data_IF_594137502162
#
_entry.id   IF_594137502162
#
_cell.length_a   1.000
_cell.length_b   1.000
_cell.length_c   1.000
_cell.angle_alpha   90.00
_cell.angle_beta   90.00
_cell.angle_gamma   90.00
#
_symmetry.space_group_name_H-M   'P 1'
#
loop_
_entity.id
_entity.type
_entity.pdbx_description
1 polymer ?
#
# COMPACT_ATOMS: atom_id res chain seq x y z
N UNK A 1 4.95 -1.48 0.48
CA UNK A 1 6.05 -0.45 1.09
C UNK A 1 6.86 -0.36 0.74
N UNK A 2 8.26 -1.02 0.59
CA UNK A 2 9.62 -0.57 0.07
C UNK A 2 9.43 0.09 -1.16
N UNK A 3 8.99 0.19 -2.45
CA UNK A 3 8.85 1.06 -3.19
C UNK A 3 8.42 1.97 -3.11
N UNK A 4 7.42 2.47 -2.54
CA UNK A 4 6.97 3.83 -2.23
C UNK A 4 8.12 4.66 -1.01
N UNK A 5 8.46 4.16 -0.08
CA UNK A 5 9.33 4.24 0.83
C UNK A 5 10.54 4.96 -0.16
N UNK A 6 11.10 3.68 -0.92
CA UNK A 6 12.37 4.03 -2.00
C UNK A 6 11.92 5.51 -2.79
N UNK A 7 10.69 5.89 -3.37
CA UNK A 7 10.26 6.57 -4.51
C UNK A 7 10.41 7.75 -3.22
N UNK A 8 9.61 8.11 -2.38
CA UNK A 8 9.85 9.29 -0.99
C UNK A 8 11.41 9.31 -0.47
N UNK A 9 12.50 8.59 -0.35
CA UNK A 9 13.79 8.49 -0.20
C UNK A 9 14.38 9.64 -1.16
N UNK A 10 14.29 8.76 -2.35
CA UNK A 10 14.78 9.83 -3.71
C UNK A 10 14.20 10.93 -4.12
N UNK A 11 13.11 11.92 -2.99
CA UNK A 11 12.67 12.91 -2.94
C UNK A 11 13.16 13.53 -2.18
N UNK A 12 13.69 13.03 -1.08
CA UNK A 12 14.22 13.71 0.02
C UNK A 12 15.88 13.20 -0.17
N UNK A 13 16.62 13.19 -1.16
CA UNK A 13 17.83 13.38 -1.37
C UNK A 13 18.00 13.85 -2.44
N UNK A 14 16.98 14.04 -3.47
CA UNK A 14 16.75 15.08 -4.80
C UNK A 14 17.07 16.63 -3.82
N UNK A 15 16.40 16.87 -2.65
CA UNK A 15 16.64 18.24 -2.06
C UNK A 15 17.76 18.45 -1.21
N UNK A 16 18.19 17.37 -0.85
CA UNK A 16 19.35 17.77 -0.04
C UNK A 16 20.53 17.63 -0.60
N UNK A 17 21.03 16.90 -1.68
CA UNK A 17 21.84 16.87 -2.11
C UNK A 17 22.18 17.05 -3.88
N UNK A 18 20.78 17.84 -4.31
CA UNK A 18 20.55 18.95 -5.39
C UNK A 18 20.96 17.40 -6.85
N UNK A 19 20.20 16.23 -6.55
CA UNK A 19 19.62 15.04 -7.31
C UNK A 19 18.93 15.76 -7.84
N UNK A 20 18.41 16.49 -8.63
CA UNK A 20 17.28 16.62 -9.37
C UNK A 20 16.26 15.39 -9.96
N UNK A 21 15.37 14.75 -9.37
CA UNK A 21 14.52 13.71 -9.96
C UNK A 21 14.00 14.49 -11.20
N UNK A 22 13.64 12.89 -12.02
CA UNK A 22 12.18 13.51 -13.23
C UNK A 22 11.27 13.26 -12.58
N UNK A 23 10.29 14.31 -12.41
CA UNK A 23 9.45 14.32 -11.80
C UNK A 23 8.36 13.59 -12.77
N UNK A 24 8.63 13.05 -14.24
CA UNK A 24 7.58 12.68 -15.60
C UNK A 24 7.39 11.31 -15.20
N UNK A 25 8.37 10.16 -14.46
CA UNK A 25 8.29 8.65 -14.90
C UNK A 25 6.90 8.29 -13.71
N UNK A 26 5.85 8.20 -14.39
CA UNK A 26 4.59 7.39 -13.55
C UNK A 26 4.79 5.88 -13.42
N UNK A 27 4.54 5.69 -12.13
CA UNK A 27 4.58 4.12 -11.71
C UNK A 27 3.46 3.29 -11.23
N UNK A 28 2.99 2.88 -12.06
CA UNK A 28 1.55 1.66 -10.96
C UNK A 28 2.23 0.55 -10.64
N UNK A 29 1.96 0.17 -9.40
CA UNK A 29 1.85 -1.04 -8.35
C UNK A 29 0.28 -1.48 -8.55
N UNK A 30 0.26 -2.66 -9.07
CA UNK A 30 -1.32 -3.13 -8.91
C UNK A 30 -1.76 -3.51 -7.83
N UNK A 31 -2.63 -3.34 -7.03
CA UNK A 31 -3.62 -3.80 -6.09
C UNK A 31 -4.35 -5.29 -6.77
N UNK A 32 -5.79 -5.55 -6.53
CA UNK A 32 -6.41 -6.43 -6.87
C UNK A 32 -6.48 -6.28 -8.26
N UNK A 33 -5.86 -7.41 -9.37
CA UNK A 33 -6.40 -7.85 -10.70
C UNK A 33 -7.76 -6.79 -11.66
N UNK A 34 -8.82 -6.84 -10.96
CA UNK A 34 -10.08 -6.19 -11.70
C UNK A 34 -9.54 -4.75 -10.79
N UNK A 35 -8.81 -4.09 -10.01
CA UNK A 35 -8.51 -2.74 -10.06
C UNK A 35 -7.74 -2.12 -11.00
N UNK A 36 -6.84 -2.92 -10.73
CA UNK A 36 -5.84 -2.64 -12.07
C UNK A 36 -5.92 -2.09 -13.22
N UNK A 37 -6.53 -3.40 -13.69
CA UNK A 37 -7.32 -3.47 -15.07
C UNK A 37 -8.55 -2.43 -15.03
N UNK A 38 -9.25 -2.05 -14.44
CA UNK A 38 -10.37 -0.97 -14.47
C UNK A 38 -9.64 0.46 -14.90
N UNK A 39 -8.58 0.61 -13.62
CA UNK A 39 -7.80 2.15 -13.95
C UNK A 39 -6.69 2.23 -14.84
N UNK A 40 -5.84 1.07 -15.56
CA UNK A 40 -5.08 1.15 -16.34
C UNK A 40 -6.34 2.01 -17.72
N UNK A 41 -7.22 0.64 -17.65
CA UNK A 41 -8.34 1.49 -19.19
C UNK A 41 -8.41 2.99 -18.92
N UNK A 42 -9.16 3.27 -17.82
CA UNK A 42 -9.90 4.84 -17.70
C UNK A 42 -9.02 5.76 -17.93
N UNK A 43 -7.60 5.49 -16.86
CA UNK A 43 -6.33 6.47 -17.20
C UNK A 43 -5.90 6.56 -18.65
N UNK A 44 -5.54 5.20 -19.18
CA UNK A 44 -5.23 5.11 -20.91
C UNK A 44 -5.72 6.07 -21.54
N UNK A 45 -7.54 5.21 -21.87
CA UNK A 45 -8.16 6.21 -22.49
C UNK A 45 -8.44 8.00 -21.96
N UNK A 46 -8.28 8.23 -20.76
CA UNK A 46 -8.89 9.89 -20.80
C UNK A 46 -7.64 10.40 -21.27
N UNK A 47 -5.91 9.74 -21.09
CA UNK A 47 -4.55 10.51 -21.37
C UNK A 47 -5.20 10.42 -23.14
N UNK A 48 -5.45 9.65 -23.77
CA UNK A 48 -5.69 9.33 -25.30
C UNK A 48 -6.83 10.50 -25.59
N UNK A 49 -7.85 10.43 -24.81
CA UNK A 49 -8.84 11.60 -25.63
C UNK A 49 -8.12 12.74 -24.70
N UNK A 50 -7.24 13.60 -24.24
CA UNK A 50 -6.65 14.89 -24.13
C UNK A 50 -5.52 14.69 -24.98
N UNK A 51 -5.25 14.39 -26.11
CA UNK A 51 -4.56 14.41 -27.23
C UNK A 51 -3.26 13.63 -26.75
N UNK A 52 -2.77 12.87 -25.79
CA UNK A 52 -1.80 12.44 -25.13
C UNK A 52 -1.62 11.25 -25.80
N UNK A 53 0.03 10.68 -26.52
CA UNK A 53 0.28 9.99 -27.06
C UNK A 53 1.38 9.01 -26.15
N UNK A 54 1.25 7.79 -26.11
CA UNK A 54 1.96 6.75 -25.31
C UNK A 54 1.46 6.26 -24.58
N UNK A 55 1.76 5.27 -23.47
CA UNK A 55 1.25 5.44 -21.87
C UNK A 55 0.82 5.62 -20.88
N UNK A 56 0.28 5.68 -20.49
CA UNK A 56 0.05 6.68 -18.72
C UNK A 56 0.93 6.58 -18.13
N UNK A 57 1.05 4.90 -17.72
CA UNK A 57 2.50 4.65 -16.68
C UNK A 57 3.35 4.68 -17.02
N UNK A 58 4.48 4.29 -17.14
CA UNK A 58 5.98 4.58 -17.61
C UNK A 58 6.50 2.53 -17.43
N UNK A 59 5.96 2.77 -16.11
CA UNK A 59 6.69 1.11 -15.25
C UNK A 59 5.36 0.90 -14.62
N UNK A 60 5.13 -0.88 -14.65
CA UNK A 60 4.23 -1.51 -14.10
C UNK A 60 5.46 -2.29 -13.14
N UNK A 61 4.88 -1.72 -12.04
CA UNK A 61 5.37 -3.09 -11.08
C UNK A 61 4.35 -4.16 -10.29
N UNK A 62 4.76 -5.11 -10.59
CA UNK A 62 3.84 -6.34 -9.62
C UNK A 62 4.98 -7.06 -8.60
N UNK A 63 4.34 -6.78 -7.73
CA UNK A 63 4.27 -7.40 -6.38
C UNK A 63 3.46 -8.22 -5.96
N UNK A 64 3.29 -9.30 -6.67
CA UNK A 64 2.54 -10.39 -7.00
C UNK A 64 3.28 -11.77 -6.40
N UNK A 65 2.19 -12.25 -5.11
CA UNK A 65 2.13 -13.72 -4.76
C UNK A 65 1.59 -15.18 -5.36
N UNK A 66 0.45 -14.32 -6.49
CA UNK A 66 -0.41 -15.22 -6.92
C UNK A 66 -0.61 -15.23 -8.27
N UNK A 67 -1.42 -16.48 -8.82
CA UNK A 67 -1.26 -16.41 -9.77
C UNK A 67 -2.17 -15.98 -11.01
N UNK A 68 -1.15 -15.25 -11.88
CA UNK A 68 -2.04 -14.05 -13.10
C UNK A 68 -1.95 -14.83 -14.52
N UNK A 69 -3.31 -14.83 -14.90
CA UNK A 69 -3.45 -14.97 -16.37
C UNK A 69 -2.55 -14.78 -16.73
N UNK A 70 -1.73 -15.27 -17.35
CA UNK A 70 -0.16 -14.11 -17.63
C UNK A 70 -0.41 -14.26 -19.47
N UNK A 71 -1.02 -14.55 -20.13
CA UNK A 71 -1.16 -13.86 -21.27
C UNK A 71 -2.15 -12.67 -21.75
N UNK A 72 -3.48 -13.10 -20.73
CA UNK A 72 -4.40 -11.69 -21.02
C UNK A 72 -3.74 -10.69 -20.05
N UNK A 73 -3.14 -10.68 -19.22
CA UNK A 73 -2.16 -9.59 -18.65
C UNK A 73 -1.61 -9.11 -19.35
N UNK A 74 -0.60 -9.65 -20.07
CA UNK A 74 0.43 -8.74 -21.09
C UNK A 74 -0.29 -8.13 -22.50
N UNK A 75 -1.48 -8.69 -22.78
CA UNK A 75 -1.93 -7.84 -23.72
C UNK A 75 -2.63 -6.91 -23.94
N UNK A 76 -3.46 -6.67 -22.35
CA UNK A 76 -3.31 -5.44 -21.80
C UNK A 76 -2.77 -4.42 -21.41
N UNK A 77 -1.59 -4.74 -21.19
CA UNK A 77 -0.46 -3.38 -20.97
C UNK A 77 -0.03 -3.48 -22.11
N UNK A 78 0.53 -4.16 -23.47
CA UNK A 78 0.50 -4.49 -24.09
C UNK A 78 -0.48 -3.10 -25.48
N UNK A 79 -1.87 -3.22 -25.08
CA UNK A 79 -2.83 -2.41 -25.41
C UNK A 79 -3.06 -1.03 -24.95
N UNK A 80 -2.58 -0.61 -23.97
CA UNK A 80 -2.33 0.77 -23.28
C UNK A 80 -0.85 0.84 -23.45
N UNK A 81 -0.20 0.42 -24.27
CA UNK A 81 1.29 0.94 -24.83
C UNK A 81 2.36 0.64 -23.70
N UNK A 82 1.89 0.15 -22.28
CA UNK A 82 3.07 -0.13 -21.56
C UNK A 82 4.32 -0.79 -22.17
N UNK A 83 5.42 -0.21 -21.72
CA UNK A 83 6.72 -0.68 -22.32
C UNK A 83 7.42 -1.41 -21.24
N UNK A 84 7.28 -1.18 -20.24
CA UNK A 84 8.34 -1.92 -18.93
C UNK A 84 7.69 -2.12 -18.25
N UNK A 85 7.98 -3.58 -17.73
CA UNK A 85 7.19 -4.15 -16.27
C UNK A 85 8.40 -4.95 -15.30
N UNK A 86 7.73 -4.53 -14.45
CA UNK A 86 9.13 -4.92 -12.80
C UNK A 86 8.51 -5.97 -12.54
N UNK A 87 8.43 -7.49 -13.09
CA UNK A 87 8.07 -8.33 -11.65
C UNK A 87 8.86 -9.07 -10.57
N UNK A 88 8.36 -8.29 -9.71
CA UNK A 88 9.31 -8.56 -8.06
C UNK A 88 8.51 -9.78 -7.37
N UNK A 89 8.27 -10.87 -8.17
CA UNK A 89 7.73 -12.18 -7.62
C UNK A 89 8.69 -13.35 -7.74
N UNK A 90 9.04 -13.94 -7.03
CA UNK A 90 10.01 -15.07 -6.61
C UNK A 90 9.97 -16.02 -7.76
N UNK A 91 10.35 -16.56 -8.67
CA UNK A 91 10.13 -17.76 -9.57
C UNK A 91 9.74 -17.01 -10.74
N UNK A 92 9.16 -15.79 -10.87
CA UNK A 92 8.89 -15.26 -11.97
C UNK A 92 9.61 -15.46 -13.85
N UNK A 93 10.44 -15.24 -13.22
CA UNK A 93 12.33 -15.76 -14.16
C UNK A 93 12.58 -17.64 -14.59
N UNK A 94 11.57 -18.00 -13.55
CA UNK A 94 12.40 -19.52 -13.70
C UNK A 94 11.81 -19.98 -15.12
N UNK A 95 12.53 -20.67 -15.23
CA UNK A 95 12.72 -21.62 -15.89
C UNK A 95 12.54 -23.26 -16.23
N UNK A 96 11.86 -23.35 -15.51
CA UNK A 96 11.32 -24.93 -15.02
C UNK A 96 10.46 -25.60 -15.74
N UNK A 97 10.50 -25.85 -16.98
CA UNK A 97 10.01 -26.85 -18.28
C UNK A 97 10.33 -25.71 -19.33
N UNK A 98 9.02 -26.04 -20.33
CA UNK A 98 8.68 -25.25 -21.31
C UNK A 98 9.21 -24.00 -21.23
N UNK A 99 9.81 -23.39 -22.17
CA UNK A 99 10.30 -22.08 -22.20
C UNK A 99 8.26 -20.81 -21.89
N UNK A 100 7.41 -21.67 -22.24
CA UNK A 100 5.89 -21.00 -21.50
C UNK A 100 5.72 -20.89 -20.12
N UNK A 101 6.86 -21.37 -19.58
CA UNK A 101 6.37 -21.62 -18.02
C UNK A 101 7.01 -20.36 -17.17
N UNK A 102 7.76 -19.58 -17.70
CA UNK A 102 8.49 -18.36 -17.42
C UNK A 102 7.20 -17.32 -17.70
N UNK A 103 7.33 -17.10 -16.50
CA UNK A 103 6.17 -15.59 -16.33
C UNK A 103 6.84 -14.50 -17.39
N UNK A 104 8.20 -13.77 -16.87
CA UNK A 104 8.57 -12.81 -17.75
C UNK A 104 8.28 -12.85 -19.31
N UNK A 105 8.77 -14.28 -19.99
CA UNK A 105 8.96 -14.37 -20.99
C UNK A 105 7.23 -14.21 -21.74
N UNK A 106 5.94 -14.62 -21.16
CA UNK A 106 4.71 -14.63 -21.82
C UNK A 106 5.23 -12.72 -22.01
N UNK A 107 5.03 -12.06 -20.90
CA UNK A 107 5.27 -10.69 -21.06
C UNK A 107 5.55 -10.50 -22.56
N UNK A 108 6.76 -10.52 -22.58
CA UNK A 108 7.56 -10.13 -23.88
C UNK A 108 7.10 -10.54 -25.27
N UNK A 109 6.60 -11.61 -25.17
CA UNK A 109 5.49 -12.66 -26.38
C UNK A 109 4.43 -11.46 -26.64
N UNK A 110 3.46 -11.14 -25.26
CA UNK A 110 2.54 -10.37 -26.03
C UNK A 110 2.77 -8.86 -25.96
N UNK A 111 4.10 -8.48 -26.00
CA UNK A 111 4.27 -7.10 -26.77
C UNK A 111 5.04 -6.19 -26.53
N UNK A 112 5.15 -6.18 -24.93
CA UNK A 112 6.11 -5.69 -23.89
C UNK A 112 7.50 -5.86 -24.54
N UNK A 113 8.49 -4.25 -24.25
CA UNK A 113 9.09 -4.29 -24.73
C UNK A 113 10.14 -4.96 -23.80
N UNK A 114 10.69 -4.40 -22.50
CA UNK A 114 11.59 -5.27 -21.70
C UNK A 114 10.56 -5.60 -20.12
N UNK A 115 10.63 -6.71 -19.84
CA UNK A 115 10.07 -7.30 -18.43
C UNK A 115 11.70 -7.90 -17.70
N UNK A 116 11.23 -7.48 -16.20
CA UNK A 116 12.24 -7.77 -15.47
C UNK A 116 11.50 -8.76 -14.34
N UNK A 117 12.47 -9.63 -14.28
CA UNK A 117 11.96 -10.69 -13.16
C UNK A 117 13.19 -11.53 -12.18
N UNK A 118 12.09 -11.92 -11.09
CA UNK A 118 13.43 -13.06 -9.96
C UNK A 118 13.14 -14.66 -10.63
N UNK A 119 14.12 -14.90 -11.12
CA UNK A 119 14.74 -16.08 -11.14
C UNK A 119 14.24 -17.39 -10.17
N UNK A 120 14.93 -16.68 -8.86
CA UNK A 120 14.93 -17.83 -7.36
C UNK A 120 14.00 -16.88 -6.39
N UNK A 121 14.00 -17.73 -5.19
CA UNK A 121 13.14 -17.32 -4.41
C UNK A 121 14.28 -16.03 -3.33
N UNK A 122 13.53 -15.08 -3.10
CA UNK A 122 14.41 -14.00 -2.35
C UNK A 122 13.82 -13.58 -1.14
N UNK A 123 15.10 -13.58 -0.42
CA UNK A 123 14.56 -12.93 1.23
C UNK A 123 13.70 -11.62 1.11
N UNK A 124 13.30 -11.27 1.70
CA UNK A 124 12.29 -10.06 2.30
C UNK A 124 13.02 -8.79 1.98
N UNK A 125 14.57 -9.13 2.77
CA UNK A 125 15.76 -8.20 2.81
C UNK A 125 16.30 -7.70 1.53
N UNK A 126 16.59 -9.25 0.92
CA UNK A 126 17.29 -8.74 -0.15
C UNK A 126 16.10 -8.08 -1.55
N UNK A 127 14.57 -9.00 -1.73
CA UNK A 127 13.65 -7.63 -2.36
C UNK A 127 13.71 -5.88 -2.49
N UNK A 128 13.99 -5.93 -0.74
CA UNK A 128 13.95 -4.44 -0.40
C UNK A 128 15.36 -3.55 -0.78
N UNK A 129 16.64 -4.57 -0.59
CA UNK A 129 17.82 -4.04 -0.99
C UNK A 129 17.59 -3.58 -2.61
N UNK A 130 17.37 -4.65 -3.50
CA UNK A 130 17.04 -4.86 -5.04
C UNK A 130 16.02 -3.42 -5.37
N UNK A 131 15.31 -3.67 -5.14
CA UNK A 131 14.14 -2.67 -5.36
C UNK A 131 14.51 -0.80 -5.04
N UNK A 132 14.88 -1.24 -3.52
CA UNK A 132 15.43 0.25 -3.54
C UNK A 132 16.45 0.75 -4.54
N UNK A 133 17.67 -0.04 -4.27
CA UNK A 133 18.75 0.15 -5.18
C UNK A 133 17.94 0.49 -7.18
N UNK A 134 17.40 -0.34 -7.06
CA UNK A 134 16.98 0.45 -8.53
C UNK A 134 15.65 1.21 -8.61
N UNK A 135 15.19 1.50 -7.43
CA UNK A 135 14.09 2.75 -8.01
C UNK A 135 15.17 4.60 -7.39
N UNK A 136 15.83 4.14 -6.24
CA UNK A 136 16.69 5.54 -6.38
C UNK A 136 17.28 5.85 -7.61
N UNK A 137 18.07 4.54 -8.35
CA UNK A 137 18.78 5.01 -9.71
C UNK A 137 17.77 5.51 -10.55
N UNK A 138 16.78 4.56 -10.55
CA UNK A 138 15.68 4.65 -12.30
C UNK A 138 15.70 6.39 -11.90
N UNK A 139 15.17 6.86 -11.03
CA UNK A 139 14.62 8.50 -10.54
C UNK A 139 15.85 9.27 -11.19
N UNK A 140 17.35 9.00 -10.60
CA UNK A 140 18.48 9.47 -10.79
C UNK A 140 18.61 10.49 -12.44
N UNK A 141 18.73 11.29 -12.47
CA UNK A 141 19.29 12.24 -13.51
C UNK A 141 20.96 11.68 -13.83
N UNK A 142 21.57 11.11 -12.89
CA UNK A 142 22.73 10.36 -13.63
C UNK A 142 22.56 9.48 -14.48
N UNK A 143 21.41 8.85 -14.10
CA UNK A 143 21.32 7.76 -14.94
C UNK A 143 20.12 7.05 -15.26
N UNK A 144 19.62 7.37 -16.47
CA UNK A 144 18.21 8.17 -16.77
C UNK A 144 18.06 6.43 -17.61
N UNK A 145 18.77 5.49 -17.59
CA UNK A 145 18.65 4.47 -17.97
C UNK A 145 17.87 3.13 -17.03
N UNK A 146 17.29 1.99 -17.35
CA UNK A 146 16.34 1.17 -16.85
C UNK A 146 17.47 0.34 -16.60
N UNK A 147 18.32 0.21 -17.68
CA UNK A 147 19.63 -1.28 -17.68
C UNK A 147 20.33 -0.89 -16.68
N UNK A 148 20.86 0.75 -16.23
CA UNK A 148 21.78 1.07 -15.41
C UNK A 148 21.35 0.80 -14.27
N UNK A 149 19.93 1.35 -13.73
CA UNK A 149 19.27 0.97 -12.81
C UNK A 149 19.26 -0.60 -11.82
N UNK A 150 19.30 -1.65 -13.01
CA UNK A 150 18.98 -3.15 -12.50
C UNK A 150 20.49 -3.14 -12.61
N UNK A 151 21.41 -2.70 -13.05
CA UNK A 151 22.82 -3.25 -12.58
C UNK A 151 23.26 -2.78 -11.61
N UNK A 152 22.85 -1.08 -10.75
CA UNK A 152 22.91 -0.66 -9.64
C UNK A 152 22.41 -1.55 -8.45
N UNK A 153 21.21 -2.06 -9.02
CA UNK A 153 20.39 -3.13 -7.93
C UNK A 153 20.98 -4.36 -7.77
N UNK A 154 21.91 -5.10 -8.79
CA UNK A 154 22.57 -6.12 -8.31
C UNK A 154 23.93 -5.97 -7.98
N UNK A 155 24.73 -5.08 -8.25
CA UNK A 155 25.64 -4.54 -7.24
C UNK A 155 25.42 -4.42 -5.60
N UNK A 156 24.06 -3.75 -5.44
CA UNK A 156 23.79 -3.58 -3.88
C UNK A 156 23.36 -4.73 -3.74
N UNK A 157 22.68 -5.94 -4.31
CA UNK A 157 22.49 -7.30 -3.83
C UNK A 157 24.08 -7.91 -3.85
N UNK A 158 25.21 -7.79 -4.53
CA UNK A 158 26.59 -8.00 -4.76
C UNK A 158 27.27 -7.65 -3.01
N UNK A 159 27.02 -6.75 -3.32
CA UNK A 159 27.74 -5.56 -2.05
C UNK A 159 27.59 -5.63 -0.91
N UNK A 160 25.98 -6.11 -0.67
CA UNK A 160 25.78 -6.55 0.93
C UNK A 160 24.77 -7.94 0.84
N UNK A 161 25.75 -8.78 1.54
CA UNK A 161 25.73 -10.34 1.18
C UNK A 161 24.86 -10.33 2.33
N UNK A 162 24.95 -10.07 3.42
CA UNK A 162 23.81 -10.87 4.87
C UNK A 162 22.42 -10.43 4.88
N UNK A 163 21.91 -11.19 4.76
CA UNK A 163 20.03 -11.17 5.04
C UNK A 163 19.46 -11.64 5.80
N UNK A 164 18.39 -11.48 5.70
CA UNK A 164 17.04 -12.19 6.95
C UNK A 164 16.40 -12.93 6.42
N UNK A 165 16.67 -14.18 6.92
CA UNK A 165 15.97 -15.40 6.77
C UNK A 165 14.35 -15.33 7.59
N UNK A 166 13.71 -16.70 7.49
CA UNK A 166 12.34 -16.81 8.61
C UNK A 166 13.27 -16.69 10.20
N UNK A 167 12.45 -15.64 11.02
CA UNK A 167 12.49 -15.59 11.97
C UNK A 167 13.69 -14.53 12.07
N UNK A 168 13.99 -13.64 11.24
CA UNK A 168 15.30 -13.04 11.15
C UNK A 168 17.04 -13.71 11.63
N UNK A 169 16.61 -14.66 11.51
CA UNK A 169 18.14 -15.06 11.42
C UNK A 169 19.09 -14.65 10.01
N UNK A 170 19.81 -14.45 10.15
CA UNK A 170 21.20 -13.70 9.39
C UNK A 170 21.83 -15.23 8.92
N UNK A 171 21.38 -14.92 7.26
CA UNK A 171 22.65 -15.64 6.69
C UNK A 171 23.12 -14.47 5.70
N UNK A 172 23.90 -15.33 4.60
CA UNK A 172 25.09 -14.98 3.88
C UNK A 172 24.31 -15.37 2.52
N UNK A 173 24.17 -14.42 1.67
CA UNK A 173 23.58 -15.15 0.02
C UNK A 173 23.82 -14.07 -0.84
N UNK A 174 24.47 -14.88 -2.04
CA UNK A 174 25.11 -14.48 -3.37
C UNK A 174 23.84 -14.19 -4.23
N UNK A 175 22.70 -13.51 -4.21
CA UNK A 175 21.98 -13.59 -4.66
C UNK A 175 21.87 -12.42 -5.85
N UNK A 176 23.26 -11.46 -6.40
CA UNK A 176 23.07 -10.83 -7.37
C UNK A 176 23.17 -11.08 -8.71
N UNK A 177 22.91 -12.29 -8.90
CA UNK A 177 22.47 -12.81 -10.09
C UNK A 177 21.15 -12.23 -10.57
N UNK A 178 20.29 -12.19 -9.54
CA UNK A 178 19.18 -11.22 -9.39
C UNK A 178 19.01 -9.54 -9.77
N UNK A 179 17.71 -9.18 -10.35
CA UNK A 179 16.78 -9.74 -11.21
C UNK A 179 17.33 -9.89 -12.44
N UNK A 180 16.76 -10.53 -13.42
CA UNK A 180 16.87 -11.16 -14.93
C UNK A 180 16.06 -10.36 -15.42
N UNK A 181 16.71 -10.04 -16.85
CA UNK A 181 16.05 -9.05 -18.01
C UNK A 181 15.11 -9.73 -18.93
N UNK A 182 14.91 -9.79 -19.36
CA UNK A 182 14.32 -10.37 -21.20
C UNK A 182 13.85 -9.09 -21.59
N UNK A 183 14.17 -9.00 -22.92
CA UNK A 183 14.28 -7.71 -23.85
C UNK A 183 13.74 -8.53 -24.77
N UNK A 184 12.95 -7.85 -25.91
CA UNK A 184 12.24 -8.51 -27.29
C UNK A 184 13.50 -7.82 -28.15
N UNK A 185 13.80 -8.82 -29.18
CA UNK A 185 14.83 -9.26 -30.16
C UNK A 185 15.19 -8.04 -31.08
N UNK A 186 14.00 -7.18 -31.51
CA UNK A 186 14.03 -6.00 -32.44
C UNK A 186 13.95 -4.47 -31.40
N UNK A 187 13.60 -4.45 -30.29
CA UNK A 187 13.88 -3.69 -29.80
C UNK A 187 15.12 -2.43 -29.84
N UNK A 188 15.82 -2.00 -31.12
CA UNK A 188 17.05 -1.64 -31.50
C UNK A 188 16.77 -0.34 -30.86
N UNK A 189 15.89 0.10 -30.84
CA UNK A 189 15.66 2.10 -30.14
C UNK A 189 16.12 1.40 -28.73
N UNK A 190 17.51 2.27 -28.48
CA UNK A 190 17.81 2.75 -26.94
C UNK A 190 16.17 3.70 -26.48
N UNK A 191 15.71 3.35 -25.33
CA UNK A 191 14.90 3.61 -24.70
C UNK A 191 14.92 5.28 -25.33
N UNK A 192 13.88 5.34 -25.45
CA UNK A 192 13.59 6.57 -26.04
C UNK A 192 13.79 8.14 -25.20
N UNK A 193 14.28 8.62 -25.12
CA UNK A 193 14.99 9.16 -23.41
C UNK A 193 13.86 10.33 -23.40
N UNK A 194 13.38 9.80 -21.98
CA UNK A 194 12.10 10.44 -21.34
C UNK A 194 11.78 11.67 -21.81
N UNK A 195 13.05 12.85 -22.00
CA UNK A 195 12.74 14.07 -22.71
C UNK A 195 11.96 14.21 -24.03
N UNK A 196 11.91 13.17 -25.15
CA UNK A 196 11.10 13.57 -25.95
C UNK A 196 9.65 13.08 -26.13
N UNK A 197 9.43 12.50 -24.53
CA UNK A 197 7.76 12.11 -25.21
C UNK A 197 6.79 13.10 -24.18
N UNK A 198 7.45 14.06 -23.88
CA UNK A 198 6.31 14.92 -23.16
C UNK A 198 7.27 16.75 -23.36
N UNK A 199 6.50 16.99 -24.80
CA UNK A 199 6.97 18.35 -24.85
C UNK A 199 5.57 19.22 -24.60
N UNK A 200 4.77 19.19 -23.18
CA UNK A 200 4.11 19.84 -22.76
C UNK A 200 3.94 20.32 -21.29
N UNK A 201 4.14 22.09 -21.53
CA UNK A 201 3.71 22.72 -19.92
C UNK A 201 2.68 22.32 -19.19
N UNK A 202 2.96 21.42 -18.00
CA UNK A 202 2.33 21.48 -16.90
C UNK A 202 3.10 21.45 -15.53
N UNK A 203 4.01 22.16 -15.62
CA UNK A 203 5.00 22.52 -14.34
C UNK A 203 3.92 22.90 -13.23
N UNK A 204 3.12 22.44 -12.42
CA UNK A 204 2.28 23.20 -11.57
C UNK A 204 3.76 23.39 -9.84
N UNK A 205 4.17 24.40 -10.39
CA UNK A 205 4.34 25.55 -9.20
C UNK A 205 3.88 25.56 -7.81
N UNK A 206 3.41 24.69 -7.26
CA UNK A 206 2.85 24.99 -5.75
C UNK A 206 3.66 23.96 -5.02
N UNK A 207 4.87 24.96 -4.29
CA UNK A 207 5.03 24.82 -3.06
C UNK A 207 4.36 25.15 -1.70
N UNK A 208 3.63 23.96 -0.94
CA UNK A 208 2.79 24.24 -0.16
C UNK A 208 3.69 24.99 0.82
N UNK A 209 2.74 25.87 1.57
CA UNK A 209 3.08 26.61 2.86
C UNK A 209 3.25 25.39 4.18
N UNK A 210 4.24 24.67 4.23
CA UNK A 210 4.68 23.59 5.45
C UNK A 210 3.84 23.72 6.98
N UNK A 211 3.84 25.18 7.22
CA UNK A 211 3.94 25.86 8.74
C UNK A 211 2.42 26.14 8.52
N UNK A 212 1.20 26.05 8.15
CA UNK A 212 -0.29 26.44 8.12
C UNK A 212 -1.04 25.02 8.46
N UNK A 213 0.05 24.12 8.00
CA UNK A 213 -1.05 22.52 8.00
C UNK A 213 -0.72 21.21 9.31
N UNK A 214 -0.15 22.29 10.17
CA UNK A 214 0.18 21.73 11.69
C UNK A 214 -1.08 22.09 12.44
N UNK A 215 -1.67 22.96 12.57
CA UNK A 215 -2.64 23.20 13.46
C UNK A 215 -3.97 22.09 13.94
N UNK A 216 -4.09 21.28 12.90
CA UNK A 216 -5.82 20.44 13.37
C UNK A 216 -5.37 19.07 12.96
N UNK A 217 -4.74 17.79 13.63
CA UNK A 217 -4.12 16.51 14.31
C UNK A 217 -4.16 16.62 15.84
N UNK A 218 -4.45 15.28 16.27
CA UNK A 218 -3.54 14.97 17.75
C UNK A 218 -2.88 14.33 16.94
N UNK A 219 -1.26 15.76 16.94
CA UNK A 219 -0.05 15.14 16.02
C UNK A 219 0.31 13.63 16.10
N UNK A 220 -0.08 12.86 17.82
CA UNK A 220 0.27 11.54 17.60
C UNK A 220 -0.36 10.63 16.53
N UNK A 221 -1.70 10.92 16.10
CA UNK A 221 -2.07 10.02 14.84
C UNK A 221 -1.43 9.71 14.15
N UNK A 222 -1.06 10.74 13.33
CA UNK A 222 0.07 11.22 12.00
C UNK A 222 1.53 10.40 12.17
N UNK A 223 1.89 9.99 13.65
CA UNK A 223 3.13 9.40 13.52
C UNK A 223 3.18 8.03 12.70
N UNK A 224 4.40 7.69 11.82
CA UNK A 224 4.58 6.39 11.89
C UNK A 224 4.46 5.47 12.62
N UNK A 225 3.50 4.42 12.84
CA UNK A 225 3.14 3.38 13.66
C UNK A 225 4.80 2.84 14.05
N UNK A 226 4.73 2.36 15.10
CA UNK A 226 6.04 2.06 15.63
C UNK A 226 6.18 -0.15 15.38
N UNK A 227 4.88 0.01 15.24
CA UNK A 227 4.59 -1.38 14.61
C UNK A 227 5.16 -1.96 13.39
N UNK A 228 5.35 -3.28 13.19
CA UNK A 228 5.46 -3.91 11.96
C UNK A 228 3.95 -4.19 11.28
N UNK A 229 3.65 -3.63 9.67
CA UNK A 229 2.27 -4.45 8.92
C UNK A 229 2.72 -5.62 8.27
N UNK A 230 3.18 -6.52 8.70
CA UNK A 230 4.17 -7.74 7.68
C UNK A 230 2.48 -8.06 6.89
N UNK A 231 2.30 -8.45 6.15
CA UNK A 231 1.62 -8.49 5.10
C UNK A 231 -0.05 -7.78 4.92
N UNK A 232 -0.02 -6.87 5.33
CA UNK A 232 -0.87 -5.93 5.43
C UNK A 232 -0.90 -4.92 3.93
N UNK A 233 0.00 -5.39 3.50
CA UNK A 233 0.48 -3.98 1.57
C UNK A 233 -0.61 -4.39 1.24
N UNK A 234 -1.33 -5.40 0.70
CA UNK A 234 -2.45 -5.97 -0.06
C UNK A 234 -4.20 -4.88 0.56
N UNK A 235 -3.53 -5.44 1.18
CA UNK A 235 -5.28 -4.12 2.01
C UNK A 235 -4.97 -2.60 1.62
N UNK A 236 -4.03 -2.09 2.30
CA UNK A 236 -3.67 -0.95 1.81
C UNK A 236 -3.46 -0.68 0.46
N UNK A 237 -3.36 -1.64 -0.60
CA UNK A 237 -3.48 -1.24 -1.90
C UNK A 237 -4.98 -0.96 -2.60
N UNK A 238 -5.83 -2.32 -1.92
CA UNK A 238 -7.30 -2.62 -2.12
C UNK A 238 -7.95 -1.34 -1.17
N UNK A 239 -7.35 -0.70 -0.48
CA UNK A 239 -8.52 0.61 -0.08
C UNK A 239 -7.83 2.03 -1.05
N UNK A 240 -6.39 1.62 -1.22
CA UNK A 240 -5.98 3.13 -2.39
C UNK A 240 -7.16 3.17 -3.65
N UNK A 241 -7.18 2.03 -3.93
CA UNK A 241 -7.83 1.79 -4.81
C UNK A 241 -9.58 2.21 -4.84
N UNK A 242 -10.02 1.75 -3.46
CA UNK A 242 -11.05 2.09 -3.40
C UNK A 242 -11.75 3.91 -2.97
N UNK A 243 -11.15 4.46 -2.87
CA UNK A 243 -10.69 5.89 -2.27
C UNK A 243 -10.44 6.54 -4.16
N UNK A 244 -9.67 5.85 -4.86
CA UNK A 244 -9.25 6.79 -6.25
C UNK A 244 -10.50 6.03 -6.78
N UNK A 245 -11.28 5.52 -7.03
CA UNK A 245 -12.54 4.73 -7.99
C UNK A 245 -13.52 5.98 -8.15
N UNK A 246 -13.50 6.06 -9.41
CA UNK A 246 -14.59 7.49 -9.54
C UNK A 246 -16.20 6.69 -9.59
N UNK A 247 -17.01 7.62 -9.43
CA UNK A 247 -18.34 6.99 -9.19
C UNK A 247 -18.81 6.61 -10.74
N UNK A 248 -19.09 5.30 -10.96
CA UNK A 248 -19.41 4.47 -12.27
C UNK A 248 -20.76 5.61 -13.37
N UNK A 249 -21.38 6.85 -12.44
CA UNK A 249 -22.95 7.21 -12.51
C UNK A 249 -22.21 8.74 -13.25
N UNK A 250 -21.23 8.93 -13.56
CA UNK A 250 -21.01 10.53 -14.43
C UNK A 250 -20.02 10.61 -15.31
N UNK A 251 -21.04 11.12 -16.44
CA UNK A 251 -20.83 10.76 -17.94
C UNK A 251 -20.36 12.40 -18.41
N UNK A 252 -20.09 13.31 -17.46
CA UNK A 252 -19.41 14.60 -17.71
C UNK A 252 -18.59 14.82 -16.87
N UNK A 253 -17.56 15.00 -16.74
CA UNK A 253 -15.70 15.48 -16.01
C UNK A 253 -16.17 16.53 -15.05
N UNK A 254 -17.49 16.97 -14.82
CA UNK A 254 -17.57 18.23 -14.19
C UNK A 254 -18.28 17.95 -12.26
N UNK A 255 -18.80 17.03 -12.33
CA UNK A 255 -19.02 16.26 -11.05
C UNK A 255 -18.18 16.42 -9.74
N UNK A 256 -18.21 17.26 -8.76
CA UNK A 256 -17.66 17.75 -7.59
C UNK A 256 -17.13 15.82 -7.37
N UNK A 257 -15.78 15.66 -6.59
CA UNK A 257 -15.18 14.40 -6.48
C UNK A 257 -15.90 13.94 -5.06
N UNK A 258 -16.83 13.48 -4.96
CA UNK A 258 -17.63 13.18 -3.27
C UNK A 258 -16.81 11.70 -2.69
N UNK A 259 -16.43 12.49 -1.61
CA UNK A 259 -15.69 11.04 -0.39
C UNK A 259 -16.18 9.93 -0.40
N UNK A 260 -15.73 9.34 0.17
CA UNK A 260 -15.92 7.45 -0.01
C UNK A 260 -15.89 7.15 1.59
N UNK A 261 -16.92 6.43 1.78
CA UNK A 261 -17.04 5.83 2.90
C UNK A 261 -16.51 4.98 2.99
N UNK A 262 -15.27 4.05 3.89
CA UNK A 262 -14.76 2.65 3.70
C UNK A 262 -15.13 2.21 5.42
N UNK A 263 -15.67 1.34 5.35
CA UNK A 263 -16.28 0.09 6.23
C UNK A 263 -15.07 -0.99 6.61
N UNK A 264 -14.05 -0.58 7.73
CA UNK A 264 -13.13 -1.41 8.04
C UNK A 264 -13.50 -2.37 9.29
N UNK A 265 -13.51 -3.86 9.03
CA UNK A 265 -14.20 -4.67 9.99
C UNK A 265 -13.65 -6.22 9.74
N UNK A 266 -13.46 -6.64 11.27
CA UNK A 266 -12.80 -7.92 11.55
C UNK A 266 -12.65 -7.85 13.12
N UNK A 267 -12.28 -9.09 13.11
CA UNK A 267 -12.36 -10.13 14.82
C UNK A 267 -11.64 -9.45 15.47
N UNK A 268 -11.82 -8.82 16.48
CA UNK A 268 -10.92 -8.47 17.81
C UNK A 268 -9.57 -9.22 17.80
N UNK A 269 -8.30 -8.03 17.96
CA UNK A 269 -7.00 -8.59 17.79
C UNK A 269 -6.83 -8.32 16.63
N UNK A 270 -7.57 -8.40 15.60
CA UNK A 270 -6.43 -8.60 14.10
C UNK A 270 -5.48 -7.16 13.52
N UNK A 271 -5.65 -6.62 14.15
CA UNK A 271 -4.59 -5.04 13.91
C UNK A 271 -5.80 -4.37 12.99
N UNK A 272 -6.92 -3.85 13.40
CA UNK A 272 -7.65 -2.78 12.69
C UNK A 272 -7.13 -1.38 13.44
N UNK A 273 -7.15 -0.90 14.55
CA UNK A 273 -6.85 0.23 15.15
C UNK A 273 -5.07 0.87 14.27
N UNK A 274 -4.34 -0.23 14.78
CA UNK A 274 -3.33 0.09 13.88
C UNK A 274 -3.24 0.07 12.43
N UNK A 275 -3.95 -0.84 11.66
CA UNK A 275 -3.84 -0.90 10.76
C UNK A 275 -5.02 0.86 9.81
N UNK A 276 -5.59 0.83 10.75
CA UNK A 276 -6.52 2.62 10.57
C UNK A 276 -5.22 3.56 10.31
N UNK A 277 -4.75 3.69 11.53
CA UNK A 277 -3.56 4.94 11.95
C UNK A 277 -2.60 4.74 11.01
N UNK A 278 -2.20 3.12 10.43
CA UNK A 278 -0.83 3.12 9.21
C UNK A 278 -1.55 3.90 7.86
N UNK A 279 -2.79 3.98 7.69
CA UNK A 279 -3.54 4.01 6.34
C UNK A 279 -3.54 5.54 6.86
N UNK A 280 -3.91 6.02 7.84
CA UNK A 280 -3.91 7.98 8.22
C UNK A 280 -2.64 8.55 7.92
N UNK A 281 -1.58 7.97 8.55
CA UNK A 281 -0.11 8.47 8.39
C UNK A 281 0.25 8.21 6.93
N UNK A 282 -0.17 6.87 6.37
CA UNK A 282 0.20 6.54 4.81
C UNK A 282 0.24 7.46 3.84
N UNK A 283 -1.31 7.89 3.73
CA UNK A 283 -2.05 8.94 3.10
C UNK A 283 -1.79 10.15 2.95
N UNK A 284 -1.70 10.60 4.17
CA UNK A 284 -1.10 12.25 4.45
C UNK A 284 0.05 11.96 3.86
N UNK A 285 0.93 11.13 4.20
CA UNK A 285 2.36 11.27 3.91
C UNK A 285 2.78 10.76 1.98
N UNK A 286 1.62 9.92 1.36
CA UNK A 286 1.78 9.74 -0.10
C UNK A 286 0.81 11.34 -0.41
N UNK A 287 0.39 12.24 0.13
CA UNK A 287 -0.41 13.23 -0.38
C UNK A 287 -1.99 12.65 -0.77
N UNK A 288 -2.29 11.46 -0.74
CA UNK A 288 -3.23 11.41 -0.64
C UNK A 288 -4.57 11.89 -0.20
N UNK A 289 -4.55 12.61 0.93
CA UNK A 289 -5.12 13.23 2.00
C UNK A 289 -4.22 14.46 2.07
N UNK A 290 -4.98 15.51 2.42
CA UNK A 290 -4.02 16.93 3.15
C UNK A 290 -3.73 16.95 4.77
N UNK A 291 -5.14 16.34 5.29
CA UNK A 291 -5.08 16.30 6.99
C UNK A 291 -6.63 15.13 7.03
N UNK A 292 -6.53 14.54 8.63
CA UNK A 292 -7.45 13.96 9.24
C UNK A 292 -7.71 14.20 10.50
N UNK A 293 -8.54 13.13 11.01
CA UNK A 293 -9.24 13.57 12.42
C UNK A 293 -9.73 12.32 12.58
N UNK A 294 -9.06 11.88 13.51
CA UNK A 294 -9.12 10.56 14.77
C UNK A 294 -9.63 10.31 15.69
N UNK A 295 -10.81 9.57 15.85
CA UNK A 295 -11.69 9.46 16.85
C UNK A 295 -12.19 8.44 17.40
N UNK A 296 -11.36 7.09 18.75
CA UNK A 296 -11.55 6.29 18.99
C UNK A 296 -12.92 6.39 20.03
N UNK A 297 -14.29 5.73 19.42
CA UNK A 297 -15.49 5.40 20.30
C UNK A 297 -15.20 4.60 21.58
N UNK A 298 -15.48 5.32 23.09
CA UNK A 298 -15.31 4.58 23.72
C UNK A 298 -16.44 4.51 24.90
N UNK A 299 -17.22 3.99 24.65
CA UNK A 299 -18.94 3.72 25.16
C UNK A 299 -19.28 4.60 25.55
N UNK A 300 -19.51 5.67 25.15
CA UNK A 300 -20.10 6.99 24.64
C UNK A 300 -21.30 6.68 23.56
N UNK A 301 -22.36 8.02 23.64
CA UNK A 301 -23.45 8.21 22.62
C UNK A 301 -22.69 8.46 21.32
N UNK A 302 -23.41 8.20 20.38
CA UNK A 302 -23.05 8.99 18.92
C UNK A 302 -23.16 10.36 19.18
N UNK A 303 -23.70 10.87 19.18
CA UNK A 303 -23.66 12.59 19.74
C UNK A 303 -22.80 13.26 19.85
N UNK A 304 -22.02 12.41 20.74
CA UNK A 304 -20.76 12.40 21.47
C UNK A 304 -19.36 13.28 20.01
N UNK A 305 -19.78 11.88 19.04
CA UNK A 305 -19.20 11.99 18.06
C UNK A 305 -19.34 13.33 16.98
N UNK A 306 -20.51 13.38 16.78
CA UNK A 306 -21.23 14.45 16.33
C UNK A 306 -20.51 16.13 16.74
N UNK A 307 -20.86 16.22 18.14
CA UNK A 307 -20.26 17.30 18.51
C UNK A 307 -19.06 17.78 18.58
N UNK A 308 -18.12 16.62 18.59
CA UNK A 308 -16.21 16.90 18.34
C UNK A 308 -16.38 17.36 16.88
N UNK A 309 -17.24 16.47 16.40
CA UNK A 309 -16.97 16.63 14.78
C UNK A 309 -17.34 18.48 14.18
N UNK A 310 -18.15 18.79 15.05
CA UNK A 310 -18.87 20.41 14.85
C UNK A 310 -17.48 21.24 15.72
N UNK A 311 -17.39 20.76 16.86
CA UNK A 311 -16.04 21.77 17.65
C UNK A 311 -15.08 21.67 16.90
N UNK A 312 -14.48 20.68 16.17
CA UNK A 312 -13.27 20.60 15.28
C UNK A 312 -13.78 21.34 13.79
N UNK A 313 -14.69 21.53 13.62
CA UNK A 313 -14.67 22.24 12.26
C UNK A 313 -14.75 20.97 11.03
N UNK A 314 -14.89 19.92 11.44
CA UNK A 314 -14.99 18.74 10.89
C UNK A 314 -16.64 18.43 9.77
N UNK A 315 -17.49 19.09 10.09
CA UNK A 315 -18.49 19.47 9.43
C UNK A 315 -18.44 21.05 8.34
N UNK A 316 -17.60 21.55 8.73
CA UNK A 316 -17.76 22.73 8.25
C UNK A 316 -16.88 23.19 6.49
N UNK A 317 -15.82 22.24 6.51
CA UNK A 317 -15.24 22.66 5.24
C UNK A 317 -15.74 21.40 4.28
N UNK A 318 -15.60 22.26 3.05
CA UNK A 318 -15.62 21.41 1.48
C UNK A 318 -14.11 21.19 1.23
N UNK A 319 -13.74 19.90 0.85
CA UNK A 319 -12.34 19.91 -0.16
C UNK A 319 -11.78 21.19 -1.04
N UNK A 320 -10.82 21.01 -0.73
CA UNK A 320 -10.26 21.80 -1.60
C UNK A 320 -9.35 20.95 -3.10
N UNK A 321 -8.31 20.95 -2.92
CA UNK A 321 -7.63 20.54 -4.02
C UNK A 321 -7.51 18.94 -3.52
N UNK A 322 -7.53 18.70 -2.24
CA UNK A 322 -7.06 17.54 -1.71
C UNK A 322 -8.08 16.95 -0.55
N UNK A 323 -8.93 15.76 -0.22
CA UNK A 323 -9.60 15.56 0.56
C UNK A 323 -8.82 15.02 2.00
N UNK A 324 -9.52 15.33 3.09
CA UNK A 324 -9.64 14.97 4.00
C UNK A 324 -9.88 13.98 4.65
N UNK A 325 -9.16 13.12 6.06
CA UNK A 325 -9.73 11.49 6.57
C UNK A 325 -10.16 12.42 7.67
N UNK A 326 -11.52 11.91 7.96
CA UNK A 326 -12.37 11.32 8.94
C UNK A 326 -12.28 9.95 9.60
N UNK A 327 -11.75 9.64 10.19
CA UNK A 327 -11.60 7.92 11.25
C UNK A 327 -12.37 8.23 12.70
N UNK A 328 -13.58 6.99 12.20
CA UNK A 328 -13.99 6.59 13.23
C UNK A 328 -13.83 4.93 14.07
N UNK A 329 -13.04 5.22 15.23
CA UNK A 329 -12.64 3.85 15.52
C UNK A 329 -13.55 3.00 16.49
N UNK A 330 -13.63 1.94 16.76
CA UNK A 330 -14.33 0.98 17.49
C UNK A 330 -15.63 1.44 17.46
N UNK A 331 -16.25 1.73 16.44
CA UNK A 331 -17.62 1.85 15.98
C UNK A 331 -18.55 0.58 16.54
N UNK A 332 -18.31 -0.84 16.69
CA UNK A 332 -19.10 -1.16 17.26
C UNK A 332 -19.55 -0.98 18.83
N UNK A 333 -18.84 -1.13 19.68
CA UNK A 333 -19.21 0.42 21.01
C UNK A 333 -20.48 0.88 20.49
N UNK A 334 -20.72 1.36 19.08
CA UNK A 334 -21.80 2.09 18.85
C UNK A 334 -23.20 0.95 18.68
N UNK A 335 -23.16 -0.13 19.59
CA UNK A 335 -24.19 -0.99 19.21
C UNK A 335 -24.55 -1.85 20.13
N UNK A 336 -23.49 -1.70 20.81
CA UNK A 336 -23.55 -2.74 22.47
C UNK A 336 -23.96 -1.66 22.86
N UNK A 337 -25.23 -1.70 23.45
CA UNK A 337 -26.10 -0.84 24.06
C UNK A 337 -25.01 -0.63 25.54
N UNK A 338 -25.03 0.52 25.79
CA UNK A 338 -24.74 0.98 27.39
C UNK A 338 -25.93 0.07 28.40
N UNK A 339 -26.11 -0.77 28.83
CA UNK A 339 -26.86 -1.16 30.10
C UNK A 339 -27.35 -0.42 30.83
N UNK A 340 -27.30 0.75 31.30
CA UNK A 340 -28.31 1.81 31.63
C UNK A 340 -28.61 2.76 30.98
N UNK A 341 -28.05 2.83 29.52
CA UNK A 341 -29.42 3.66 28.53
C UNK A 341 -28.81 3.32 27.09
N UNK A 342 -29.53 3.05 26.70
CA UNK A 342 -29.60 2.58 25.25
C UNK A 342 -30.18 3.34 24.32
N UNK A 343 -29.72 3.48 23.30
CA UNK A 343 -29.05 4.62 21.95
C UNK A 343 -30.81 4.71 21.62
N UNK A 344 -31.29 6.02 20.95
CA UNK A 344 -32.24 6.33 20.46
C UNK A 344 -31.88 6.49 18.74
N UNK A 345 -33.15 6.30 17.93
CA UNK A 345 -33.20 6.28 16.33
C UNK A 345 -32.83 7.38 15.95
N UNK A 346 -32.93 8.35 16.89
CA UNK A 346 -32.62 10.02 16.37
C UNK A 346 -31.35 10.45 16.41
N UNK A 347 -30.30 9.62 17.39
CA UNK A 347 -28.74 9.81 17.91
C UNK A 347 -28.01 8.77 16.41
N UNK A 348 -28.65 7.81 16.26
CA UNK A 348 -27.91 6.90 15.66
C UNK A 348 -28.27 7.81 13.96
N UNK A 349 -29.61 8.34 13.61
CA UNK A 349 -29.54 9.24 12.59
C UNK A 349 -28.78 10.53 12.05
N UNK A 350 -28.17 11.29 13.13
CA UNK A 350 -27.89 12.29 13.53
C UNK A 350 -26.72 12.18 13.13
N UNK A 351 -25.94 10.82 13.68
CA UNK A 351 -24.74 10.46 13.29
C UNK A 351 -24.41 10.11 11.65
N UNK A 352 -25.38 9.13 11.39
CA UNK A 352 -25.42 8.71 9.79
C UNK A 352 -25.15 10.19 9.34
N UNK A 353 -26.06 10.71 9.31
CA UNK A 353 -26.29 12.29 8.51
C UNK A 353 -24.72 13.11 8.55
N UNK A 354 -24.02 13.00 9.39
CA UNK A 354 -23.24 13.78 9.90
C UNK A 354 -21.84 13.05 8.92
N UNK A 355 -21.85 11.81 9.36
CA UNK A 355 -20.80 11.10 8.50
C UNK A 355 -21.19 11.04 6.53
N UNK A 356 -22.31 11.02 6.35
CA UNK A 356 -22.78 11.22 5.14
C UNK A 356 -22.58 12.55 4.94
N UNK A 357 -22.61 14.30 5.31
CA UNK A 357 -21.92 15.16 5.02
C UNK A 357 -20.57 15.16 4.74
N UNK A 358 -19.48 14.58 5.48
CA UNK A 358 -18.50 14.71 5.80
C UNK A 358 -17.99 14.13 3.89
N UNK A 359 -18.89 13.23 3.99
CA UNK A 359 -19.05 12.65 2.05
C UNK A 359 -19.40 13.59 1.27
N UNK A 360 -20.43 13.95 1.37
CA UNK A 360 -20.71 14.98 0.17
C UNK A 360 -20.29 16.23 0.26
N UNK A 361 -19.40 16.79 1.02
CA UNK A 361 -18.45 17.86 1.17
C UNK A 361 -16.92 17.06 0.17
N UNK A 362 -16.67 15.60 -0.34
CA UNK A 362 -15.51 15.49 -0.79
C UNK A 362 -14.15 14.76 0.03
N UNK A 363 -14.77 14.51 1.26
CA UNK A 363 -13.78 14.37 2.04
C UNK A 363 -13.94 12.27 2.41
N UNK A 364 -12.70 11.79 2.48
CA UNK A 364 -13.20 10.37 2.98
C UNK A 364 -13.31 9.91 4.51
N UNK A 365 -13.98 8.74 4.70
CA UNK A 365 -14.37 8.41 6.13
C UNK A 365 -14.21 7.41 5.93
N UNK A 366 -13.38 6.64 7.17
CA UNK A 366 -12.87 5.51 7.55
C UNK A 366 -13.95 4.89 8.74
N UNK A 367 -14.75 4.19 8.96
CA UNK A 367 -15.27 3.34 10.03
C UNK A 367 -14.92 2.33 10.70
N UNK A 368 -14.30 2.07 11.63
CA UNK A 368 -13.33 0.68 12.43
C UNK A 368 -14.57 0.27 13.32
N UNK A 369 -14.85 -1.12 12.87
CA UNK A 369 -15.71 -1.99 13.68
C UNK A 369 -15.78 -3.61 13.99
N UNK A 370 -16.11 -4.12 14.55
CA UNK A 370 -15.76 -5.82 14.52
C UNK A 370 -16.87 -6.14 13.54
N UNK A 371 -18.06 -5.46 13.95
CA UNK A 371 -19.50 -6.20 13.22
C UNK A 371 -19.72 -5.19 12.14
N UNK A 372 -20.20 -6.47 10.64
CA UNK A 372 -20.28 -5.33 9.83
C UNK A 372 -21.89 -5.28 10.00
N UNK A 373 -22.58 -5.34 10.14
CA UNK A 373 -24.31 -5.11 10.67
C UNK A 373 -24.02 -4.48 12.12
N UNK A 374 -24.84 -3.40 11.90
CA UNK A 374 -26.05 -3.25 11.19
C UNK A 374 -25.16 -2.07 9.76
N UNK A 375 -24.41 -1.57 10.10
CA UNK A 375 -23.66 -0.42 9.27
C UNK A 375 -23.72 -1.29 7.86
N UNK A 376 -23.90 -2.22 7.59
CA UNK A 376 -24.31 -2.49 6.09
C UNK A 376 -25.80 -1.84 5.62
N UNK A 377 -26.42 -1.84 6.54
CA UNK A 377 -28.02 -1.13 6.25
C UNK A 377 -27.96 0.03 6.10
N UNK A 378 -27.23 1.03 7.39
CA UNK A 378 -27.07 2.13 7.57
C UNK A 378 -25.83 3.27 6.33
N UNK A 379 -25.12 2.52 5.70
CA UNK A 379 -24.52 3.37 5.29
C UNK A 379 -24.07 2.05 3.75
N UNK A 380 -25.09 1.60 2.84
CA UNK A 380 -25.51 0.54 1.80
C UNK A 380 -24.06 1.14 0.52
N UNK A 381 -23.55 2.52 0.56
CA UNK A 381 -22.97 2.58 -0.69
C UNK A 381 -21.16 2.20 -0.08
N UNK A 382 -21.42 2.44 1.24
CA UNK A 382 -19.80 2.33 1.91
C UNK A 382 -19.11 1.49 0.97
N UNK A 383 -17.59 1.37 0.97
CA UNK A 383 -16.54 0.56 0.20
C UNK A 383 -16.70 -0.84 1.86
N UNK A 384 -17.08 -2.00 1.58
CA UNK A 384 -16.56 -2.78 3.26
C UNK A 384 -15.18 -3.82 2.60
N UNK A 385 -14.40 -3.49 3.75
CA UNK A 385 -13.17 -4.40 3.19
C UNK A 385 -13.16 -4.93 5.07
N UNK A 386 -12.57 -6.49 4.77
CA UNK A 386 -12.28 -7.28 6.00
C UNK A 386 -11.28 -7.81 6.30
N UNK A 387 -10.81 -7.34 7.55
CA UNK A 387 -9.46 -7.66 7.61
C UNK A 387 -8.80 -9.16 8.46
N UNK A 388 -8.73 -9.45 7.78
CA UNK A 388 -7.94 -11.14 7.70
C UNK A 388 -6.93 -11.33 8.62
N UNK A 389 -6.59 -11.91 9.50
CA UNK A 389 -5.36 -12.63 10.43
C UNK A 389 -4.62 -12.37 8.96
N UNK A 390 -2.98 -12.45 9.29
CA UNK A 390 -1.74 -12.42 8.08
C UNK A 390 -1.65 -13.97 8.30
N UNK A 391 -0.86 -13.78 7.24
CA UNK A 391 -0.76 -15.24 6.53
C UNK A 391 0.31 -16.08 7.52
N UNK A 392 0.61 -17.15 7.89
CA UNK A 392 1.67 -17.84 8.27
C UNK A 392 3.33 -17.45 8.43
N UNK A 393 3.15 -16.52 6.87
CA UNK A 393 4.78 -16.88 6.33
C UNK A 393 4.60 -15.05 7.53
N UNK A 394 3.59 -14.13 7.21
CA UNK A 394 3.66 -12.71 7.72
C UNK A 394 3.58 -12.94 9.25
N UNK A 395 2.86 -13.77 9.92
CA UNK A 395 2.82 -14.18 11.29
C UNK A 395 4.22 -14.62 11.96
N UNK A 396 4.86 -15.44 10.87
CA UNK A 396 6.51 -15.36 11.62
C UNK A 396 7.42 -14.56 11.36
N UNK A 397 7.11 -13.55 10.81
CA UNK A 397 7.97 -12.38 10.94
C UNK A 397 7.47 -11.33 11.62
N UNK A 398 6.24 -11.07 12.11
CA UNK A 398 5.90 -10.54 13.29
C UNK A 398 6.38 -11.18 14.76
N UNK A 399 6.67 -12.15 14.66
CA UNK A 399 7.31 -13.32 16.04
C UNK A 399 8.47 -13.12 15.78
N UNK A 400 9.01 -12.90 14.85
CA UNK A 400 10.61 -12.81 14.57
C UNK A 400 10.79 -10.77 15.28
N UNK A 401 9.86 -10.44 14.70
CA UNK A 401 10.22 -8.88 15.35
C UNK A 401 10.25 -8.70 17.10
N UNK A 402 8.81 -9.45 17.14
CA UNK A 402 8.88 -9.58 18.82
C UNK A 402 9.35 -9.84 19.51
N UNK A 403 10.66 -11.11 19.39
CA UNK A 403 11.90 -12.18 19.67
C UNK A 403 12.92 -11.16 19.52
N UNK A 404 12.98 -10.23 18.51
CA UNK A 404 14.48 -9.82 19.10
C UNK A 404 13.93 -8.21 19.65
N UNK A 405 13.01 -7.96 19.28
CA UNK A 405 12.50 -6.76 20.86
C UNK A 405 12.75 -6.67 22.25
N UNK A 406 12.36 -8.10 22.51
CA UNK A 406 12.67 -8.81 23.66
C UNK A 406 13.96 -8.96 24.23
N UNK A 407 15.04 -9.09 23.39
CA UNK A 407 15.91 -9.06 23.46
C UNK A 407 16.76 -10.96 23.31
N UNK A 408 15.63 -11.29 22.99
CA UNK A 408 15.89 -12.86 23.68
C UNK A 408 16.21 -13.75 22.88
N UNK A 409 17.19 -13.12 21.93
CA UNK A 409 17.75 -13.58 20.59
C UNK A 409 16.83 -13.61 19.55
N UNK A 410 17.04 -14.23 18.20
CA UNK A 410 16.58 -15.06 17.87
C UNK A 410 16.89 -16.73 17.82
N UNK A 411 15.21 -17.08 18.83
CA UNK A 411 15.10 -18.43 19.42
C UNK A 411 15.45 -19.74 18.28
N UNK A 412 16.06 -19.71 17.10
CA UNK A 412 15.65 -20.63 16.02
C UNK A 412 17.02 -20.63 15.64
N UNK A 413 17.84 -21.43 16.39
CA UNK A 413 18.85 -21.95 15.74
C UNK A 413 18.70 -23.36 15.23
N UNK A 414 17.51 -23.88 15.64
CA UNK A 414 17.22 -25.34 15.16
C UNK A 414 15.88 -25.41 14.27
N UNK A 415 15.92 -26.85 13.71
CA UNK A 415 14.70 -26.74 13.01
C UNK A 415 13.23 -27.45 14.04
N UNK A 416 13.82 -27.39 14.89
CA UNK A 416 12.55 -27.90 16.35
C UNK A 416 11.42 -26.82 16.64
N UNK A 417 12.63 -25.32 16.95
CA UNK A 417 11.94 -24.44 17.56
C UNK A 417 11.07 -23.56 16.77
N UNK A 418 11.09 -23.68 15.30
CA UNK A 418 10.43 -23.44 14.29
C UNK A 418 9.35 -23.99 14.47
N UNK A 419 9.47 -25.32 14.16
CA UNK A 419 7.98 -25.98 14.63
C UNK A 419 7.19 -25.60 15.52
N UNK A 420 7.82 -25.11 16.89
CA UNK A 420 7.31 -24.84 18.13
C UNK A 420 6.70 -23.87 17.97
N UNK A 421 7.21 -22.50 17.19
CA UNK A 421 6.49 -21.39 16.84
C UNK A 421 5.12 -21.60 15.76
N UNK A 422 5.69 -22.52 14.95
CA UNK A 422 4.62 -22.75 13.93
C UNK A 422 3.17 -23.41 14.74
N UNK A 423 3.36 -24.25 15.64
CA UNK A 423 2.11 -24.87 16.08
C UNK A 423 1.79 -23.90 17.37
N UNK A 424 2.35 -23.03 17.61
CA UNK A 424 1.89 -21.89 18.64
C UNK A 424 1.02 -20.30 17.68
N UNK A 425 1.25 -20.44 16.64
CA UNK A 425 0.87 -19.27 15.32
C UNK A 425 -0.67 -20.24 15.27
N UNK A 426 -0.35 -21.52 14.84
CA UNK A 426 -1.43 -22.02 14.21
C UNK A 426 -2.69 -22.31 15.85
N UNK A 427 -2.47 -22.63 16.74
CA UNK A 427 -3.37 -22.62 18.55
C UNK A 427 -3.96 -20.88 18.17
N UNK A 428 -3.14 -19.74 17.86
CA UNK A 428 -4.10 -18.78 17.75
C UNK A 428 -4.62 -17.98 17.07
N UNK A 429 -4.59 -18.85 16.07
CA UNK A 429 -5.06 -18.58 14.55
C UNK A 429 -4.53 -17.88 13.86
N UNK A 430 -3.27 -17.13 14.06
CA UNK A 430 -3.01 -16.18 13.49
C UNK A 430 -3.20 -15.03 14.28
N UNK A 431 -3.56 -14.71 15.11
CA UNK A 431 -4.17 -13.16 15.98
C UNK A 431 -3.03 -12.37 16.41
N UNK A 432 -2.97 -11.18 15.75
CA UNK A 432 -1.90 -10.46 16.40
C UNK A 432 -1.56 -10.07 17.77
N UNK A 433 -3.19 -9.79 18.31
CA UNK A 433 -2.72 -9.39 19.68
C UNK A 433 -2.21 -10.43 20.38
N UNK A 434 -3.05 -12.22 20.08
CA UNK A 434 -3.06 -12.89 21.41
C UNK A 434 -1.37 -13.09 21.20
N UNK A 435 -0.67 -13.23 19.36
CA UNK A 435 1.03 -13.36 19.82
C UNK A 435 1.57 -12.40 20.87
N UNK A 436 1.28 -10.69 20.67
CA UNK A 436 1.85 -9.80 21.66
C UNK A 436 1.76 -9.87 23.02
N UNK A 437 0.88 -10.09 23.18
CA UNK A 437 0.55 -10.90 24.92
C UNK A 437 1.12 -11.94 25.34
N UNK A 438 1.15 -13.32 24.55
CA UNK A 438 1.59 -13.98 25.37
C UNK A 438 3.48 -14.11 25.24
N UNK A 439 4.20 -13.33 24.20
CA UNK A 439 4.98 -13.06 24.10
C UNK A 439 5.93 -11.73 25.76
N UNK A 440 4.57 -10.65 25.74
CA UNK A 440 5.34 -9.58 27.03
C UNK A 440 4.87 -10.50 28.37
N UNK A 441 3.90 -11.67 27.89
CA UNK A 441 4.21 -12.34 29.59
C UNK A 441 5.24 -13.37 30.01
N UNK A 442 5.88 -14.25 28.59
CA UNK A 442 7.23 -14.84 28.45
C UNK A 442 8.56 -13.68 28.46
N UNK A 443 8.46 -12.58 28.80
CA UNK A 443 9.19 -11.87 29.09
C UNK A 443 9.11 -11.22 30.68
N UNK A 444 8.25 -11.38 31.28
CA UNK A 444 7.89 -11.69 32.68
C UNK A 444 8.86 -12.74 33.74
N UNK A 445 8.54 -13.66 32.95
CA UNK A 445 9.10 -14.83 33.01
C UNK A 445 10.87 -15.13 33.19
N UNK A 446 11.83 -14.25 33.20
CA UNK A 446 12.55 -14.34 33.42
C UNK A 446 12.88 -15.24 34.18
N UNK A 447 13.91 -16.75 33.71
CA UNK A 447 14.37 -17.64 34.40
C UNK A 447 16.17 -17.19 34.07
#
# INVERSE_FOLDING_TARGET
MALADSIKEAQARSTDHGIALDPRVEISRPGTWKAFEELLILKTEGWHRRGGQGPWYAVVHFDVHGAILRDLVGRLLASCKIEFVFLNSCESAKVDGPAAACLVRTFTQAGINTAVGISHKLTGTAAKCLVRAFYLNLFSRTAPDFFQAILAARDALQTSPERLARYNLKVQLSDSILPVVYRMSNADQPFARWSEMHDSSHAVKNTPDIDAIRSFISTEALQKPSTNLAGREFAVLDMEWALTKPIANEINDEAPPYGKIVILHGSAGVGKTTFALFLAFWWFETEMIETGFYRSQVKEHPDVIVEEMAKNDVLGVTAGSKPRLLIVDQLHACVEPLTDDPWDDHQMLQFATAILQVMARGHHVLLVTRIKEPWSITFPSAVYHHLKPPSPYDASGLVGDILKGLRLGNPVGGSSEAKFVDCLNHIWQYNPLAMCEIWSELDYIQI
#
